data_IF_890587737770
#
_entry.id   IF_890587737770
#
_cell.length_a   1.000
_cell.length_b   1.000
_cell.length_c   1.000
_cell.angle_alpha   90.00
_cell.angle_beta   90.00
_cell.angle_gamma   90.00
#
_symmetry.space_group_name_H-M   'P 1'
#
loop_
_entity.id
_entity.type
_entity.pdbx_description
1 polymer ?
#
# COMPACT_ATOMS: atom_id res chain seq x y z
N UNK A 1 -34.29 16.66 -49.55
CA UNK A 1 -34.48 15.56 -48.50
C UNK A 1 -33.46 14.75 -48.30
N UNK A 2 -32.74 14.47 -46.92
CA UNK A 2 -31.77 13.48 -46.75
C UNK A 2 -31.84 13.93 -45.21
N UNK A 3 -31.42 12.52 -44.65
CA UNK A 3 -31.56 12.48 -43.47
C UNK A 3 -30.39 12.56 -42.47
N UNK A 4 -30.99 13.65 -41.17
CA UNK A 4 -29.76 13.38 -40.62
C UNK A 4 -30.11 12.91 -39.11
N UNK A 5 -29.30 12.35 -38.56
CA UNK A 5 -29.31 11.10 -38.03
C UNK A 5 -28.30 10.74 -36.50
N UNK A 6 -28.01 11.54 -35.91
CA UNK A 6 -28.26 10.93 -34.26
C UNK A 6 -26.98 10.71 -34.12
N UNK A 7 -26.11 11.72 -32.80
CA UNK A 7 -25.38 11.14 -31.98
C UNK A 7 -25.49 12.17 -30.79
N UNK A 8 -26.30 11.34 -29.76
CA UNK A 8 -26.94 11.90 -28.52
C UNK A 8 -26.70 10.92 -27.86
N UNK A 9 -25.84 10.81 -26.67
CA UNK A 9 -26.12 9.69 -26.02
C UNK A 9 -24.52 9.08 -25.15
N UNK A 10 -23.73 9.55 -24.65
CA UNK A 10 -22.83 8.86 -24.06
C UNK A 10 -22.25 10.13 -23.27
N UNK A 11 -22.95 10.79 -21.86
CA UNK A 11 -21.75 11.82 -20.95
C UNK A 11 -22.82 11.51 -19.48
N UNK A 12 -22.87 10.18 -19.16
CA UNK A 12 -23.20 10.13 -17.32
C UNK A 12 -23.16 9.18 -16.46
N UNK A 13 -21.62 9.22 -16.23
CA UNK A 13 -21.21 7.74 -15.27
C UNK A 13 -20.63 8.46 -14.69
N UNK A 14 -19.56 10.15 -14.87
CA UNK A 14 -18.61 10.18 -14.13
C UNK A 14 -18.65 11.34 -12.74
N UNK A 15 -19.67 10.93 -12.38
CA UNK A 15 -20.33 12.29 -10.94
C UNK A 15 -19.88 11.14 -9.71
N UNK A 16 -19.74 9.46 -9.61
CA UNK A 16 -20.37 8.73 -9.09
C UNK A 16 -19.06 8.45 -7.55
N UNK A 17 -18.01 8.94 -7.65
CA UNK A 17 -16.61 8.62 -7.19
C UNK A 17 -16.17 9.42 -5.97
N UNK A 18 -16.78 10.90 -6.67
CA UNK A 18 -16.35 11.53 -5.08
C UNK A 18 -17.11 11.38 -4.06
N UNK A 19 -18.36 10.94 -4.07
CA UNK A 19 -19.30 10.43 -2.79
C UNK A 19 -18.93 9.42 -2.47
N UNK A 20 -18.68 8.18 -2.98
CA UNK A 20 -18.20 7.30 -1.79
C UNK A 20 -16.90 7.25 -1.05
N UNK A 21 -15.99 7.96 -1.20
CA UNK A 21 -15.16 8.35 0.15
C UNK A 21 -15.69 9.82 0.83
N UNK A 22 -16.26 10.23 0.95
CA UNK A 22 -17.50 11.35 1.95
C UNK A 22 -18.31 10.67 3.06
N UNK A 23 -18.76 9.19 2.36
CA UNK A 23 -19.82 8.24 3.10
C UNK A 23 -18.85 6.94 3.75
N UNK A 24 -17.65 7.24 3.99
CA UNK A 24 -16.25 5.99 4.63
C UNK A 24 -16.31 6.79 5.81
N UNK A 25 -15.32 8.03 5.46
CA UNK A 25 -14.83 8.96 7.02
C UNK A 25 -16.36 9.75 7.27
N UNK A 26 -17.27 9.44 7.76
CA UNK A 26 -17.95 10.41 8.52
C UNK A 26 -17.82 10.19 9.59
N UNK A 27 -16.69 10.26 10.46
CA UNK A 27 -16.01 10.14 11.74
C UNK A 27 -14.32 10.72 11.45
N UNK A 28 -14.41 11.24 12.59
CA UNK A 28 -12.66 11.34 12.69
C UNK A 28 -11.77 9.85 13.00
N UNK A 29 -11.15 9.67 12.03
CA UNK A 29 -10.46 8.06 12.48
C UNK A 29 -8.99 8.53 12.82
N UNK A 30 -8.37 8.65 14.41
CA UNK A 30 -7.64 9.69 14.93
C UNK A 30 -5.95 8.36 15.21
N UNK A 31 -5.09 8.73 15.30
CA UNK A 31 -3.90 8.31 15.53
C UNK A 31 -4.01 7.39 16.29
N UNK A 32 -4.57 7.55 17.59
CA UNK A 32 -4.80 7.21 18.66
C UNK A 32 -5.94 5.25 18.44
N UNK A 33 -6.66 5.82 17.84
CA UNK A 33 -7.33 4.46 17.24
C UNK A 33 -6.89 3.54 16.54
N UNK A 34 -6.06 4.05 15.72
CA UNK A 34 -5.10 3.23 14.77
C UNK A 34 -4.29 2.38 15.60
N UNK A 35 -3.29 3.07 16.43
CA UNK A 35 -2.27 2.60 17.24
C UNK A 35 -2.92 1.36 18.11
N UNK A 36 -4.18 1.98 18.71
CA UNK A 36 -5.00 0.49 19.36
C UNK A 36 -5.50 -0.57 18.72
N UNK A 37 -5.87 -0.03 17.25
CA UNK A 37 -6.17 -1.27 16.30
C UNK A 37 -4.85 -2.28 16.59
N UNK A 38 -3.76 -0.98 16.04
CA UNK A 38 -2.44 -1.88 15.74
C UNK A 38 -1.91 -2.89 17.07
N UNK A 39 -2.15 -2.07 18.04
CA UNK A 39 -1.76 -3.04 19.47
C UNK A 39 -2.63 -4.26 19.20
N UNK A 40 -4.21 -4.01 19.73
CA UNK A 40 -4.71 -5.16 19.28
C UNK A 40 -4.45 -6.31 18.16
N UNK A 41 -3.75 -6.39 17.17
CA UNK A 41 -3.43 -7.25 16.17
C UNK A 41 -2.21 -7.48 16.45
N UNK A 42 -1.18 -7.25 17.69
CA UNK A 42 0.03 -7.88 17.95
C UNK A 42 -0.39 -8.95 18.86
N UNK A 43 -1.64 -8.36 20.01
CA UNK A 43 -2.08 -9.89 20.75
C UNK A 43 -2.47 -10.73 20.32
N UNK A 44 -3.56 -10.27 18.78
CA UNK A 44 -3.51 -11.10 18.45
C UNK A 44 -2.83 -12.12 17.43
N UNK A 45 -1.55 -11.51 17.36
CA UNK A 45 -0.95 -12.48 15.98
C UNK A 45 0.21 -13.29 17.28
N UNK A 46 0.49 -13.13 18.40
CA UNK A 46 1.11 -13.91 19.35
C UNK A 46 0.84 -14.76 20.22
N UNK A 47 -1.01 -14.79 20.04
CA UNK A 47 -1.29 -15.71 20.45
C UNK A 47 -2.17 -16.74 19.32
N UNK A 48 -1.64 -16.27 18.09
CA UNK A 48 -2.56 -17.59 16.58
C UNK A 48 -3.79 -17.27 16.32
N UNK A 49 -4.44 -15.68 17.03
CA UNK A 49 -5.76 -15.44 16.84
C UNK A 49 -5.90 -14.88 15.42
N UNK A 50 -6.00 -15.36 14.42
CA UNK A 50 -5.91 -15.28 13.37
C UNK A 50 -6.52 -14.50 12.32
N UNK A 51 -8.01 -15.09 12.69
CA UNK A 51 -9.03 -14.15 12.47
C UNK A 51 -9.68 -12.85 13.10
N UNK A 52 -9.12 -12.57 14.35
CA UNK A 52 -9.87 -11.18 15.17
C UNK A 52 -8.32 -10.66 14.60
N UNK A 53 -7.19 -10.81 14.53
CA UNK A 53 -6.28 -10.22 13.82
C UNK A 53 -6.35 -9.74 11.65
N UNK A 54 -6.82 -10.44 11.50
CA UNK A 54 -7.38 -9.90 10.28
C UNK A 54 -8.69 -9.15 10.02
N UNK A 55 -9.50 -9.32 10.88
CA UNK A 55 -11.03 -8.44 11.23
C UNK A 55 -10.39 -7.29 11.54
N UNK A 56 -9.59 -6.96 12.40
CA UNK A 56 -9.18 -5.81 13.07
C UNK A 56 -8.07 -4.92 12.15
N UNK A 57 -6.91 -5.84 11.53
CA UNK A 57 -6.20 -4.77 10.78
C UNK A 57 -6.90 -5.17 9.39
N UNK A 58 -7.73 -5.05 8.95
CA UNK A 58 -8.78 -4.89 7.64
C UNK A 58 -9.46 -3.52 7.84
N UNK A 59 -10.48 -3.70 9.23
CA UNK A 59 -11.16 -2.83 9.77
C UNK A 59 -10.12 -1.08 9.25
N UNK A 60 -9.31 -1.64 10.08
CA UNK A 60 -8.20 -0.18 10.67
C UNK A 60 -8.10 0.32 8.85
N UNK A 61 -7.67 -0.83 7.84
CA UNK A 61 -7.38 -0.34 6.54
C UNK A 61 -8.02 0.33 6.03
N UNK A 62 -9.54 0.03 5.75
CA UNK A 62 -10.38 0.75 5.03
C UNK A 62 -10.75 1.66 5.96
N UNK A 63 -9.78 2.21 7.36
CA UNK A 63 -10.44 3.65 7.88
C UNK A 63 -8.80 4.44 8.09
N UNK A 64 -7.86 3.74 7.69
CA UNK A 64 -6.48 4.58 7.62
C UNK A 64 -6.32 5.62 6.53
N UNK A 65 -7.40 5.91 5.11
CA UNK A 65 -7.11 6.94 4.22
C UNK A 65 -8.31 8.02 5.09
N UNK A 66 -8.92 7.96 6.50
CA UNK A 66 -9.68 9.19 6.99
C UNK A 66 -8.78 9.50 8.33
N UNK A 67 -7.49 9.00 8.39
CA UNK A 67 -6.59 9.84 9.55
C UNK A 67 -7.01 11.43 8.68
N UNK A 68 -6.78 12.04 10.10
CA UNK A 68 -6.66 13.50 10.40
C UNK A 68 -5.61 14.27 10.05
N UNK A 69 -4.31 12.95 10.12
CA UNK A 69 -2.58 13.77 10.17
C UNK A 69 -2.10 12.91 9.08
N UNK A 70 -0.85 13.48 8.48
CA UNK A 70 -0.20 12.81 7.92
C UNK A 70 0.58 11.39 8.62
N UNK A 71 0.31 10.67 8.00
CA UNK A 71 0.49 8.75 8.39
C UNK A 71 2.41 8.93 8.60
N UNK A 72 2.04 8.47 9.83
CA UNK A 72 3.92 8.33 10.45
C UNK A 72 4.55 7.56 9.30
N UNK A 73 5.81 7.29 8.79
CA UNK A 73 6.13 6.06 7.85
C UNK A 73 6.68 4.94 8.72
N UNK A 74 6.85 5.20 10.20
CA UNK A 74 7.19 4.17 11.25
C UNK A 74 5.77 3.35 11.70
N UNK A 75 4.65 4.24 11.81
CA UNK A 75 3.47 3.04 12.27
C UNK A 75 3.18 2.95 10.77
N UNK A 76 3.04 3.28 10.00
CA UNK A 76 2.35 2.61 8.70
C UNK A 76 3.57 1.50 8.12
N UNK A 77 5.22 1.41 8.61
CA UNK A 77 5.80 0.51 8.54
C UNK A 77 5.62 -0.87 9.33
N UNK A 78 4.98 -0.59 10.84
CA UNK A 78 4.32 -1.34 11.74
C UNK A 78 3.29 -2.24 11.16
N UNK A 79 2.12 -1.34 10.85
CA UNK A 79 0.64 -1.32 10.54
C UNK A 79 1.10 -2.40 9.08
N UNK A 80 1.26 -2.43 8.32
CA UNK A 80 2.18 -2.96 7.02
C UNK A 80 2.85 -4.06 7.42
N UNK A 81 3.63 -4.61 7.97
CA UNK A 81 4.81 -5.82 8.59
C UNK A 81 3.12 -6.98 9.64
N UNK A 82 2.09 -6.29 10.36
CA UNK A 82 1.38 -7.06 10.89
C UNK A 82 0.24 -7.90 9.44
N UNK A 83 -0.01 -7.12 8.66
CA UNK A 83 -0.67 -7.23 7.20
C UNK A 83 0.00 -8.51 6.67
N UNK A 84 1.83 -7.86 6.37
CA UNK A 84 2.30 -9.08 5.64
C UNK A 84 2.59 -10.58 6.10
N UNK A 85 2.37 -10.23 7.27
CA UNK A 85 2.72 -11.10 8.19
C UNK A 85 1.43 -12.22 8.91
N UNK A 86 0.29 -11.59 8.28
CA UNK A 86 -1.08 -12.34 8.49
C UNK A 86 -1.39 -12.47 7.06
N UNK A 87 -1.15 -12.64 5.94
CA UNK A 87 -1.27 -12.99 4.56
C UNK A 87 0.01 -14.11 4.49
N UNK A 88 0.98 -13.39 4.90
CA UNK A 88 1.89 -14.78 4.99
C UNK A 88 1.42 -16.15 5.42
N UNK A 89 0.77 -15.87 7.00
CA UNK A 89 0.05 -17.17 7.54
C UNK A 89 -0.87 -17.69 6.85
N UNK A 90 -1.66 -16.85 6.16
CA UNK A 90 -2.85 -16.87 5.09
C UNK A 90 -2.36 -18.01 4.11
N UNK A 91 -1.08 -18.51 3.92
CA UNK A 91 -0.75 -18.57 2.51
C UNK A 91 -0.67 -17.86 1.10
N UNK A 92 -0.50 -16.72 1.59
CA UNK A 92 -0.65 -15.22 0.33
C UNK A 92 0.47 -14.90 0.32
N UNK A 93 1.00 -15.54 -0.44
CA UNK A 93 2.79 -15.12 -0.02
C UNK A 93 2.75 -13.59 -1.21
N UNK A 94 2.05 -13.40 -2.31
CA UNK A 94 2.26 -12.14 -3.46
C UNK A 94 1.75 -11.20 -2.27
N UNK A 95 0.44 -11.30 -1.95
CA UNK A 95 -0.12 -10.11 -0.73
C UNK A 95 0.62 -9.54 0.63
N UNK A 96 1.47 -11.03 0.85
CA UNK A 96 2.60 -10.66 1.94
C UNK A 96 3.86 -9.71 1.73
N UNK A 97 4.13 -9.90 0.31
CA UNK A 97 5.51 -9.50 -0.50
C UNK A 97 4.84 -8.11 -0.65
N UNK A 98 3.55 -7.47 -1.14
CA UNK A 98 2.87 -6.49 -1.19
C UNK A 98 3.60 -5.54 -0.23
N UNK A 99 2.50 -6.08 1.00
CA UNK A 99 2.74 -5.05 2.33
C UNK A 99 4.27 -5.14 3.41
N UNK A 100 5.04 -6.47 2.67
CA UNK A 100 6.25 -6.44 3.23
C UNK A 100 7.40 -5.40 2.78
N UNK A 101 7.10 -5.34 1.15
CA UNK A 101 7.76 -3.90 0.58
C UNK A 101 7.63 -3.04 0.96
N UNK A 102 6.12 -2.39 1.13
CA UNK A 102 5.53 -0.99 1.71
C UNK A 102 6.63 -1.03 3.29
N UNK A 103 6.35 -1.76 3.91
CA UNK A 103 7.04 -2.27 5.31
C UNK A 103 8.51 -1.20 4.60
N UNK A 104 9.24 -2.31 4.27
CA UNK A 104 10.61 -1.92 3.99
C UNK A 104 10.96 -0.89 3.60
N UNK A 105 9.93 0.03 2.23
CA UNK A 105 10.14 1.08 2.08
C UNK A 105 10.06 2.33 2.60
N UNK A 106 8.85 1.86 4.20
CA UNK A 106 8.76 3.36 4.63
C UNK A 106 9.34 3.48 5.82
N UNK A 107 9.81 2.48 6.61
CA UNK A 107 10.33 2.07 7.87
C UNK A 107 11.60 0.98 7.46
N UNK A 108 12.23 0.77 7.17
CA UNK A 108 13.39 -0.22 6.73
C UNK A 108 14.43 -0.29 8.41
N UNK A 109 14.40 0.81 8.81
CA UNK A 109 14.97 0.64 10.43
C UNK A 109 14.12 0.02 11.20
N UNK A 110 12.90 -0.10 11.21
CA UNK A 110 12.00 -0.75 12.69
C UNK A 110 12.65 -2.09 12.16
N UNK A 111 12.61 -2.40 13.38
CA UNK A 111 12.99 -4.19 14.33
C UNK A 111 12.05 -4.93 13.65
N UNK A 112 12.07 -5.88 13.44
CA UNK A 112 11.22 -7.22 13.39
C UNK A 112 10.73 -7.68 14.90
N UNK A 113 9.40 -8.09 15.07
CA UNK A 113 9.46 -8.63 16.06
C UNK A 113 9.74 -9.73 16.85
N UNK A 114 10.08 -9.95 17.72
CA UNK A 114 10.90 -11.19 18.56
C UNK A 114 10.71 -12.93 17.91
N UNK A 115 9.21 -13.17 17.95
CA UNK A 115 8.96 -13.80 17.15
C UNK A 115 9.03 -13.85 15.73
N UNK A 116 9.41 -13.06 14.76
CA UNK A 116 10.02 -13.56 13.25
C UNK A 116 11.92 -13.05 13.30
N UNK A 117 12.28 -14.10 14.23
CA UNK A 117 14.31 -13.67 13.94
C UNK A 117 14.81 -14.27 12.64
N UNK A 118 15.89 -13.29 12.78
CA UNK A 118 16.72 -13.96 11.59
C UNK A 118 16.28 -15.52 11.19
N UNK A 119 16.42 -16.03 9.74
CA UNK A 119 16.43 -16.97 9.22
C UNK A 119 14.86 -17.05 9.04
N UNK A 120 13.60 -16.63 10.11
CA UNK A 120 12.44 -17.08 9.83
C UNK A 120 11.98 -17.08 8.49
N UNK A 121 11.48 -18.13 7.72
CA UNK A 121 10.83 -17.93 6.55
C UNK A 121 10.40 -16.95 5.70
N UNK A 122 9.22 -16.11 6.38
CA UNK A 122 9.21 -14.96 6.09
C UNK A 122 9.63 -13.69 5.98
N UNK A 123 10.89 -13.85 6.94
CA UNK A 123 11.89 -12.77 6.30
C UNK A 123 12.98 -12.90 5.70
N UNK A 124 13.03 -14.53 5.47
CA UNK A 124 14.05 -14.98 4.01
C UNK A 124 13.02 -14.56 3.04
N UNK A 125 11.80 -14.75 2.44
CA UNK A 125 10.90 -14.32 1.67
C UNK A 125 10.92 -12.59 1.38
N UNK A 126 11.06 -12.31 2.48
CA UNK A 126 11.52 -10.46 2.52
C UNK A 126 12.62 -10.04 2.18
N UNK A 127 13.60 -10.76 2.81
CA UNK A 127 14.64 -10.07 2.35
C UNK A 127 15.44 -10.63 1.09
N UNK A 128 15.05 -11.66 0.51
CA UNK A 128 15.43 -12.33 -0.63
C UNK A 128 14.39 -11.34 -1.87
N UNK A 129 13.26 -11.12 -2.32
CA UNK A 129 12.20 -10.23 -3.13
C UNK A 129 12.96 -9.47 -3.23
N UNK A 130 12.97 -8.95 -4.58
CA UNK A 130 13.67 -7.95 -5.70
C UNK A 130 13.01 -6.62 -5.18
N UNK A 131 13.69 -5.44 -4.88
CA UNK A 131 13.22 -4.45 -4.17
C UNK A 131 11.97 -4.34 -5.32
N UNK A 132 10.90 -2.97 -5.09
CA UNK A 132 10.37 -2.43 -6.09
C UNK A 132 10.75 -1.60 -6.79
N UNK A 133 10.36 -1.58 -7.89
CA UNK A 133 11.06 -0.50 -8.86
C UNK A 133 10.63 0.86 -8.72
N UNK A 134 10.88 2.08 -8.19
CA UNK A 134 10.00 3.45 -8.50
C UNK A 134 9.31 3.62 -10.06
N UNK A 135 8.32 3.43 -10.28
CA UNK A 135 7.84 3.90 -11.41
C UNK A 135 6.91 5.00 -11.42
N UNK A 136 6.31 5.70 -12.57
CA UNK A 136 5.38 6.93 -12.76
C UNK A 136 5.54 7.24 -14.04
N UNK A 137 4.53 8.32 -14.63
CA UNK A 137 4.91 8.82 -15.58
C UNK A 137 5.99 9.43 -15.43
N UNK A 138 6.81 9.75 -16.39
CA UNK A 138 7.94 10.57 -16.55
C UNK A 138 7.76 11.62 -17.39
N UNK A 139 6.95 12.13 -17.81
CA UNK A 139 6.47 13.27 -18.96
C UNK A 139 5.50 14.16 -18.17
N UNK A 140 4.51 13.99 -16.86
CA UNK A 140 3.95 14.46 -16.34
C UNK A 140 3.89 15.07 -14.89
N UNK A 141 3.29 16.03 -14.50
CA UNK A 141 3.70 16.52 -13.02
C UNK A 141 2.55 16.45 -12.02
N UNK A 142 2.42 16.88 -11.40
CA UNK A 142 1.31 16.92 -10.42
C UNK A 142 -0.02 18.24 -10.80
N UNK A 143 -0.88 18.03 -11.12
CA UNK A 143 -1.84 18.95 -11.65
C UNK A 143 -2.64 19.21 -9.90
N UNK A 144 -1.39 20.24 -9.01
CA UNK A 144 -2.37 20.38 -7.48
C UNK A 144 -2.69 21.52 -7.54
N UNK A 145 -3.80 22.11 -6.80
CA UNK A 145 -4.42 23.74 -6.15
C UNK A 145 -2.99 24.04 -6.10
N UNK A 146 -3.01 25.31 -6.15
CA UNK A 146 -2.15 26.21 -5.03
C UNK A 146 -2.02 26.18 -3.68
N UNK A 147 -0.64 25.97 -3.32
CA UNK A 147 -0.04 25.17 -1.78
C UNK A 147 -0.43 24.02 -1.50
N UNK A 148 -1.11 23.01 -1.95
CA UNK A 148 -1.44 21.75 -1.71
C UNK A 148 -0.28 21.08 -1.69
N UNK A 149 -0.02 20.00 -0.77
CA UNK A 149 1.05 18.74 -0.44
C UNK A 149 0.80 17.53 -0.76
N UNK A 150 1.63 17.10 -1.87
CA UNK A 150 1.22 15.48 -1.97
C UNK A 150 2.21 14.62 -0.88
N UNK A 151 1.54 13.56 -0.33
CA UNK A 151 2.30 12.65 0.52
C UNK A 151 2.12 11.30 -0.12
N UNK A 152 3.42 10.40 -0.25
CA UNK A 152 3.07 9.12 -0.27
C UNK A 152 3.82 8.42 0.80
N UNK A 153 3.18 7.45 1.58
CA UNK A 153 3.54 6.58 2.70
C UNK A 153 3.91 7.42 3.65
N UNK A 154 3.58 8.59 4.40
CA UNK A 154 3.87 9.72 5.18
C UNK A 154 4.99 10.76 4.53
N UNK A 155 5.85 10.29 3.36
CA UNK A 155 6.73 11.23 3.11
C UNK A 155 6.52 12.56 2.06
N UNK A 156 6.81 13.29 1.93
CA UNK A 156 6.32 14.34 0.94
C UNK A 156 6.87 14.42 -0.79
N UNK A 157 6.18 13.73 -1.44
CA UNK A 157 6.67 13.73 -3.07
C UNK A 157 6.79 15.00 -3.74
N UNK A 158 7.79 15.26 -4.68
CA UNK A 158 8.14 15.88 -6.23
C UNK A 158 7.29 15.86 -7.28
N UNK A 159 6.91 14.49 -7.63
CA UNK A 159 6.42 13.74 -8.57
C UNK A 159 5.65 12.40 -8.12
N UNK A 160 4.63 12.26 -9.28
CA UNK A 160 3.52 11.48 -9.23
C UNK A 160 4.58 10.07 -9.18
N UNK A 161 5.20 9.65 -8.80
CA UNK A 161 6.00 8.19 -8.74
C UNK A 161 5.74 7.66 -7.34
N UNK A 162 5.44 5.95 -7.40
CA UNK A 162 5.60 5.35 -6.43
C UNK A 162 6.33 3.72 -6.83
N UNK A 163 6.66 3.34 -6.02
CA UNK A 163 7.02 1.97 -5.85
C UNK A 163 5.79 0.41 -6.47
N UNK A 164 6.06 0.24 -7.61
CA UNK A 164 5.36 -0.90 -8.53
C UNK A 164 5.44 -1.95 -7.06
N UNK A 165 3.99 -2.53 -7.69
CA UNK A 165 3.63 -3.85 -6.46
C UNK A 165 3.90 -3.80 -5.33
N UNK A 166 3.34 -2.36 -4.77
CA UNK A 166 3.10 -1.89 -3.49
C UNK A 166 1.75 -1.12 -2.85
N UNK A 167 0.89 -1.18 -2.10
CA UNK A 167 0.05 -0.76 -1.48
C UNK A 167 0.50 0.17 -1.27
N UNK A 168 0.80 1.32 -1.44
CA UNK A 168 0.82 2.74 -1.15
C UNK A 168 -0.03 3.77 -0.69
N UNK A 169 -0.02 4.12 0.53
CA UNK A 169 -0.51 5.52 0.76
C UNK A 169 -0.34 6.46 0.07
N UNK A 170 -1.18 7.31 -0.84
CA UNK A 170 -1.37 8.89 -1.07
C UNK A 170 -2.20 9.61 0.15
N UNK A 171 -1.82 10.98 0.49
CA UNK A 171 -2.45 11.96 0.46
C UNK A 171 -2.01 12.80 0.31
N UNK A 172 -3.04 14.30 0.28
CA UNK A 172 -3.08 15.61 -0.24
C UNK A 172 -3.61 16.41 1.03
N UNK A 173 -2.49 17.36 1.17
CA UNK A 173 -3.51 18.63 2.15
C UNK A 173 -3.24 19.96 1.54
N UNK A 174 -4.32 20.67 1.98
CA UNK A 174 -4.32 21.77 1.87
C UNK A 174 -2.70 22.74 2.78
N UNK A 175 -2.95 24.03 2.44
CA UNK A 175 -1.81 24.93 2.74
C UNK A 175 -2.04 25.05 5.16
N UNK A 176 -2.90 24.60 4.97
CA UNK A 176 -3.14 24.63 6.76
C UNK A 176 -2.33 23.07 7.45
N UNK A 177 -2.28 22.06 6.30
CA UNK A 177 -2.09 20.63 6.54
C UNK A 177 -3.45 20.06 6.73
N UNK A 178 -4.64 20.37 6.70
CA UNK A 178 -5.46 19.29 6.95
C UNK A 178 -5.67 18.32 5.12
N UNK A 179 -5.91 16.93 5.76
CA UNK A 179 -6.01 16.51 4.55
C UNK A 179 -7.38 16.70 4.02
N UNK A 180 -7.35 16.58 2.86
CA UNK A 180 -8.27 16.87 1.77
C UNK A 180 -8.41 15.65 0.64
N UNK A 181 -7.93 15.14 0.50
CA UNK A 181 -7.71 13.52 -0.30
C UNK A 181 -6.82 12.77 0.40
N UNK A 182 -6.90 11.34 0.59
CA UNK A 182 -6.59 10.33 0.59
C UNK A 182 -6.97 8.83 0.31
N UNK A 183 -6.15 8.04 0.09
CA UNK A 183 -6.40 7.08 -0.57
C UNK A 183 -5.61 5.38 -1.07
N UNK A 184 -5.68 4.36 -1.01
CA UNK A 184 -4.56 3.79 -1.66
C UNK A 184 -3.87 3.13 -3.08
N UNK A 185 -3.15 3.29 -3.29
CA UNK A 185 -2.97 2.89 -4.31
C UNK A 185 -2.46 2.13 -4.61
N UNK A 186 -2.72 0.79 -5.53
CA UNK A 186 -2.46 -0.21 -5.80
C UNK A 186 -0.69 -0.05 -6.90
N UNK A 187 0.21 -0.59 -6.69
CA UNK A 187 1.74 0.08 -7.02
C UNK A 187 1.37 1.74 -7.28
N UNK A 188 1.84 1.99 -8.53
CA UNK A 188 2.09 3.69 -9.18
C UNK A 188 1.31 4.25 -10.11
N UNK A 189 -0.23 3.56 -9.85
CA UNK A 189 -1.28 4.25 -10.52
C UNK A 189 -1.53 5.54 -10.06
N UNK A 190 -1.43 6.73 -10.65
CA UNK A 190 -1.69 8.01 -9.80
C UNK A 190 -2.98 8.38 -10.70
N UNK A 191 -3.72 8.71 -10.51
CA UNK A 191 -5.67 9.27 -10.80
C UNK A 191 -5.03 10.38 -11.91
N UNK A 192 -5.85 10.22 -13.10
CA UNK A 192 -5.76 11.31 -14.01
C UNK A 192 -5.39 12.96 -13.92
N UNK A 193 -6.81 12.90 -12.76
CA UNK A 193 -7.18 14.23 -12.51
C UNK A 193 -5.94 14.77 -11.54
N UNK A 194 -5.11 14.11 -10.81
CA UNK A 194 -3.56 14.58 -10.02
C UNK A 194 -2.31 14.59 -10.90
N UNK A 195 -2.90 14.13 -12.49
CA UNK A 195 -1.72 14.34 -12.98
C UNK A 195 -2.05 15.53 -14.15
N UNK A 196 -0.90 16.48 -14.77
CA UNK A 196 -0.96 17.67 -15.27
C UNK A 196 0.30 17.72 -16.14
N UNK A 197 0.80 18.74 -17.01
CA UNK A 197 1.77 19.29 -17.72
C UNK A 197 3.08 19.20 -16.87
N UNK A 198 4.16 18.82 -16.94
CA UNK A 198 5.28 19.04 -16.22
C UNK A 198 5.50 20.01 -15.80
N UNK A 199 6.48 19.88 -14.87
CA UNK A 199 7.11 21.47 -14.62
C UNK A 199 6.77 21.85 -13.20
N UNK A 200 5.41 22.01 -12.73
CA UNK A 200 5.05 22.68 -11.69
C UNK A 200 5.22 21.44 -10.61
N UNK A 201 6.69 21.24 -9.76
CA UNK A 201 7.19 21.03 -8.51
C UNK A 201 6.48 21.34 -7.46
N UNK A 202 5.39 20.66 -6.54
CA UNK A 202 5.11 21.28 -5.60
C UNK A 202 6.00 21.33 -4.63
N UNK A 203 5.83 21.94 -3.43
CA UNK A 203 6.73 22.71 -2.26
C UNK A 203 6.23 21.83 -0.91
N UNK A 204 7.60 21.65 -0.35
CA UNK A 204 7.54 20.56 0.88
C UNK A 204 7.03 22.49 1.83
N UNK A 205 5.69 21.76 2.58
CA UNK A 205 4.88 22.75 3.31
C UNK A 205 5.86 23.22 4.29
N UNK A 206 5.75 24.18 4.87
CA UNK A 206 6.70 25.07 6.14
C UNK A 206 6.58 24.23 7.70
N UNK A 207 5.52 24.08 7.40
CA UNK A 207 4.58 22.75 9.06
C UNK A 207 5.44 21.62 9.02
N UNK A 208 4.98 20.97 7.70
CA UNK A 208 5.75 19.65 8.10
C UNK A 208 7.59 19.17 7.86
N UNK A 209 7.52 18.30 8.98
CA UNK A 209 8.92 17.71 9.00
C UNK A 209 9.09 16.30 8.95
N UNK A 210 10.20 16.01 8.17
CA UNK A 210 9.78 14.95 8.15
C UNK A 210 9.95 13.91 9.22
N UNK A 211 9.99 12.71 9.15
CA UNK A 211 10.39 12.08 10.35
C UNK A 211 11.80 11.37 10.08
N UNK A 212 12.66 11.54 10.82
CA UNK A 212 14.04 11.25 10.94
C UNK A 212 13.80 9.80 10.64
N UNK A 213 14.89 9.26 9.53
CA UNK A 213 15.11 8.14 9.44
C UNK A 213 15.61 7.49 10.84
N UNK A 214 14.86 6.40 11.22
CA UNK A 214 14.95 6.14 12.58
C UNK A 214 16.37 5.73 12.81
N UNK A 215 17.41 6.46 13.70
CA UNK A 215 18.70 6.40 13.49
C UNK A 215 19.80 5.35 13.65
N UNK A 216 19.13 4.29 13.14
CA UNK A 216 19.72 2.50 12.74
C UNK A 216 20.17 2.39 11.17
N UNK A 217 19.59 3.47 10.68
CA UNK A 217 19.85 3.76 9.03
C UNK A 217 21.10 4.34 9.00
N UNK A 218 22.23 5.41 9.98
CA UNK A 218 22.94 6.05 9.10
C UNK A 218 24.11 5.34 8.97
N UNK A 219 24.06 3.98 9.39
CA UNK A 219 25.76 3.33 8.91
C UNK A 219 25.79 2.33 8.02
N UNK A 220 24.22 2.32 7.24
CA UNK A 220 24.20 1.30 6.56
C UNK A 220 23.84 1.44 5.23
N UNK A 221 23.41 2.75 4.36
CA UNK A 221 23.14 3.36 3.14
C UNK A 221 24.33 4.55 2.79
N UNK A 222 25.11 4.23 1.87
CA UNK A 222 25.05 5.04 0.91
C UNK A 222 25.07 4.19 -0.67
N UNK A 223 23.58 4.34 -1.39
CA UNK A 223 23.79 3.99 -2.74
C UNK A 223 22.23 4.00 -3.13
N UNK A 224 21.10 4.32 -2.85
CA UNK A 224 19.83 4.40 -3.17
C UNK A 224 19.33 5.39 -3.42
N UNK A 225 19.73 6.41 -3.13
CA UNK A 225 19.59 7.92 -3.24
C UNK A 225 20.47 8.50 -4.37
N UNK A 226 19.77 8.37 -5.65
CA UNK A 226 21.03 8.75 -6.90
C UNK A 226 20.52 10.47 -6.87
N UNK A 227 21.26 10.76 -6.19
CA UNK A 227 21.62 11.94 -6.34
C UNK A 227 23.10 11.82 -7.39
N UNK A 228 23.07 12.94 -8.44
CA UNK A 228 23.83 12.63 -9.45
C UNK A 228 25.50 13.12 -9.10
N UNK A 229 26.27 12.35 -8.22
CA UNK A 229 27.46 12.65 -8.07
C UNK A 229 28.28 13.47 -9.18
N UNK A 230 28.10 14.72 -8.93
CA UNK A 230 28.81 15.23 -9.83
C UNK A 230 30.97 14.83 -9.25
N UNK A 231 31.18 14.74 -11.19
CA UNK A 231 32.54 14.05 -11.28
C UNK A 231 33.46 14.11 -9.95
N UNK A 232 33.47 13.10 -8.87
CA UNK A 232 34.39 13.51 -8.08
C UNK A 232 35.90 12.97 -8.66
N UNK A 233 36.71 13.73 -8.78
CA UNK A 233 38.50 13.89 -9.21
C UNK A 233 38.45 12.41 -8.80
N UNK A 234 39.17 11.51 -9.32
CA UNK A 234 39.91 9.91 -8.78
C UNK A 234 41.26 10.61 -8.44
N UNK A 235 41.55 11.58 -7.75
CA UNK A 235 42.67 11.48 -6.92
C UNK A 235 42.85 11.87 -5.26
N UNK A 236 41.68 12.13 -4.79
CA UNK A 236 41.18 12.09 -3.39
C UNK A 236 41.47 11.04 -2.85
N UNK A 237 42.54 10.56 -2.31
CA UNK A 237 42.72 9.77 -1.24
C UNK A 237 42.44 10.37 0.06
N UNK A 238 41.84 9.81 1.06
CA UNK A 238 41.71 10.44 2.41
C UNK A 238 42.11 9.13 3.36
N UNK A 239 43.30 9.87 4.00
CA UNK A 239 44.03 8.94 5.02
C UNK A 239 43.15 8.56 5.91
N UNK A 240 43.22 7.21 6.68
CA UNK A 240 42.70 6.47 7.53
C UNK A 240 43.18 6.66 8.68
N UNK A 241 42.84 7.26 10.02
CA UNK A 241 43.32 6.57 11.08
C UNK A 241 41.86 5.70 12.03
N UNK A 242 42.77 4.78 12.34
CA UNK A 242 41.70 3.68 12.92
C UNK A 242 41.18 4.32 14.25
N UNK A 243 39.99 4.19 15.08
CA UNK A 243 40.36 4.41 16.52
C UNK A 243 39.26 3.29 16.84
N UNK A 244 39.87 2.11 18.04
CA UNK A 244 39.66 1.53 18.44
C UNK A 244 38.05 1.63 19.22
N UNK A 245 36.80 1.08 19.29
CA UNK A 245 35.75 1.69 20.39
C UNK A 245 35.70 0.26 21.74
N UNK A 246 35.97 1.28 22.50
CA UNK A 246 35.20 0.46 23.99
C UNK A 246 34.30 -0.61 24.04
N UNK A 247 34.42 -1.25 24.95
CA UNK A 247 33.21 -2.05 25.29
C UNK A 247 32.13 -1.68 26.18
N UNK A 248 30.70 -1.66 26.15
CA UNK A 248 30.17 -0.80 26.47
C UNK A 248 29.59 -1.57 27.89
N UNK A 249 29.78 -0.75 29.10
CA UNK A 249 29.43 -1.37 30.18
C UNK A 249 27.71 -1.35 30.82
N UNK A 250 27.92 -2.71 31.16
CA UNK A 250 25.74 -3.50 31.18
C UNK A 250 25.05 -2.36 32.07
N UNK A 251 23.71 -2.25 31.72
CA UNK A 251 22.62 -1.50 32.48
C UNK A 251 21.29 -2.65 32.70
N UNK A 252 21.19 -2.54 34.01
CA UNK A 252 20.09 -3.64 34.29
C UNK A 252 18.94 -3.33 34.06
N UNK A 253 18.15 -4.63 33.40
CA UNK A 253 16.93 -4.31 33.03
C UNK A 253 15.89 -4.33 34.43
N UNK A 254 15.09 -2.88 34.36
CA UNK A 254 13.66 -3.12 35.18
C UNK A 254 12.41 -3.21 34.05
N UNK A 255 11.97 -4.49 34.29
CA UNK A 255 10.65 -4.61 33.63
C UNK A 255 9.65 -3.76 33.95
N UNK A 256 8.93 -3.31 33.12
CA UNK A 256 7.51 -2.57 33.53
C UNK A 256 6.24 -3.53 33.55
N UNK A 257 6.07 -3.73 34.67
CA UNK A 257 4.61 -4.23 34.68
C UNK A 257 3.31 -3.84 34.05
N UNK A 258 3.15 -4.66 32.94
CA UNK A 258 1.66 -4.11 31.68
C UNK A 258 0.62 -3.43 32.78
N UNK A 259 0.28 -2.43 32.43
CA UNK A 259 -1.18 -1.78 32.95
C UNK A 259 -1.92 -2.51 32.32
N UNK A 260 -3.08 -2.57 33.46
CA UNK A 260 -4.49 -3.64 32.80
C UNK A 260 -5.45 -2.69 31.39
N UNK A 261 -4.95 -2.96 30.35
CA UNK A 261 -5.94 -2.62 29.12
C UNK A 261 -7.43 -2.03 29.65
N UNK A 262 -7.70 -0.46 29.06
CA UNK A 262 -8.68 -0.13 29.22
C UNK A 262 -9.88 -0.84 28.94
N UNK A 263 -11.41 -1.17 29.23
CA UNK A 263 -12.42 -1.32 28.75
C UNK A 263 -12.98 -0.57 27.83
N UNK A 264 -12.86 -0.41 26.77
CA UNK A 264 -13.08 0.34 25.23
C UNK A 264 -14.49 0.16 25.62
N UNK A 265 -15.42 1.36 25.35
CA UNK A 265 -17.22 1.42 24.77
C UNK A 265 -17.20 -0.05 24.45
N UNK A 266 -18.04 -0.61 24.54
CA UNK A 266 -18.58 -2.06 24.64
C UNK A 266 -19.16 -1.52 22.81
N UNK A 267 -18.72 -2.49 21.98
CA UNK A 267 -19.03 -2.50 20.11
C UNK A 267 -20.05 -3.65 20.43
N UNK A 268 -21.44 -2.91 20.08
CA UNK A 268 -22.29 -4.05 20.50
C UNK A 268 -22.11 -4.55 18.96
N UNK A 269 -22.01 -6.00 18.79
CA UNK A 269 -21.61 -6.87 18.04
C UNK A 269 -23.46 -6.53 17.43
N UNK A 270 -23.32 -5.42 16.03
CA UNK A 270 -24.54 -5.64 15.34
C UNK A 270 -23.96 -6.91 14.16
N UNK A 271 -24.91 -7.73 14.89
CA UNK A 271 -25.24 -9.21 14.24
C UNK A 271 -25.68 -8.44 12.63
N UNK A 272 -25.18 -8.67 11.67
CA UNK A 272 -25.24 -8.14 10.29
C UNK A 272 -25.78 -9.75 9.76
N UNK A 273 -27.27 -9.73 9.99
CA UNK A 273 -28.11 -11.08 9.59
C UNK A 273 -28.13 -10.84 7.80
N UNK A 274 -26.95 -11.00 7.30
CA UNK A 274 -26.68 -11.65 5.95
C UNK A 274 -27.93 -12.23 5.20
N UNK A 275 -28.12 -11.70 3.88
CA UNK A 275 -29.55 -12.18 3.25
C UNK A 275 -29.72 -13.93 2.96
N UNK A 276 -30.46 -14.52 3.65
CA UNK A 276 -30.80 -15.73 3.85
C UNK A 276 -30.39 -16.53 2.04
N UNK A 277 -29.00 -17.73 2.27
CA UNK A 277 -28.75 -17.66 0.55
C UNK A 277 -30.19 -18.59 0.16
N UNK A 278 -29.98 -18.37 -1.50
CA UNK A 278 -31.43 -18.77 -1.80
C UNK A 278 -31.54 -20.26 -1.51
N UNK A 279 -32.60 -20.75 -1.64
CA UNK A 279 -32.86 -22.43 -1.58
C UNK A 279 -32.62 -22.91 -2.90
N UNK A 280 -31.99 -23.99 -2.56
CA UNK A 280 -31.39 -24.95 -3.75
C UNK A 280 -32.88 -25.04 -4.62
N UNK A 281 -32.41 -24.65 -5.97
CA UNK A 281 -33.49 -25.33 -6.75
C UNK A 281 -33.43 -26.49 -7.20
N UNK A 282 -34.59 -26.98 -7.36
CA UNK A 282 -34.86 -28.46 -7.78
C UNK A 282 -34.21 -28.90 -8.85
N UNK A 283 -33.26 -29.83 -8.98
CA UNK A 283 -32.21 -30.12 -9.69
C UNK A 283 -32.92 -30.86 -11.11
N UNK A 284 -33.26 -30.29 -12.72
CA UNK A 284 -33.69 -30.77 -13.71
C UNK A 284 -33.01 -32.34 -14.04
N UNK A 285 -33.66 -32.71 -14.42
CA UNK A 285 -32.95 -34.09 -14.83
C UNK A 285 -32.92 -34.33 -16.60
N UNK A 286 -31.30 -34.64 -16.60
CA UNK A 286 -30.75 -34.31 -17.74
C UNK A 286 -31.45 -35.08 -19.06
N UNK A 287 -31.91 -34.38 -20.08
CA UNK A 287 -32.38 -35.52 -21.32
C UNK A 287 -30.98 -36.12 -21.86
N UNK A 288 -31.53 -36.90 -22.21
CA UNK A 288 -30.64 -37.84 -23.06
C UNK A 288 -30.10 -36.96 -24.39
N UNK A 289 -28.51 -37.26 -24.88
CA UNK A 289 -28.23 -36.78 -26.35
C UNK A 289 -28.53 -37.43 -27.30
N UNK A 290 -29.79 -36.78 -28.52
CA UNK A 290 -29.27 -37.25 -29.37
C UNK A 290 -28.50 -37.41 -30.37
N UNK A 291 -27.48 -38.73 -30.62
CA UNK A 291 -26.77 -38.56 -32.17
C UNK A 291 -27.29 -37.96 -33.44
N UNK A 292 -26.76 -37.21 -33.70
CA UNK A 292 -26.86 -36.41 -34.74
C UNK A 292 -25.21 -36.61 -35.87
N UNK A 293 -25.52 -37.05 -37.40
CA UNK A 293 -24.40 -37.57 -37.87
C UNK A 293 -23.38 -36.33 -38.28
N UNK A 294 -21.80 -36.68 -39.19
CA UNK A 294 -20.99 -35.19 -39.70
C UNK A 294 -22.08 -35.31 -40.99
N UNK A 295 -22.31 -34.19 -41.79
CA UNK A 295 -22.16 -33.79 -43.12
C UNK A 295 -20.28 -33.81 -43.33
N UNK A 296 -20.49 -34.24 -44.53
CA UNK A 296 -19.18 -34.31 -46.08
C UNK A 296 -18.44 -33.29 -45.74
N UNK A 297 -17.34 -33.31 -46.02
CA UNK A 297 -16.26 -32.24 -46.32
C UNK A 297 -16.07 -31.56 -47.84
N UNK A 298 -16.74 -30.62 -48.22
CA UNK A 298 -16.04 -29.95 -49.97
C UNK A 298 -14.19 -30.05 -49.57
N UNK A 299 -14.00 -30.08 -50.59
CA UNK A 299 -12.62 -30.21 -50.97
C UNK A 299 -12.14 -28.70 -52.19
N UNK A 300 -11.12 -28.29 -51.33
CA UNK A 300 -10.70 -26.74 -51.97
C UNK A 300 -10.05 -27.33 -53.61
N UNK A 301 -10.08 -26.25 -54.91
CA UNK A 301 -9.34 -26.42 -55.63
C UNK A 301 -8.01 -25.93 -55.65
N UNK A 302 -7.21 -26.50 -56.29
CA UNK A 302 -5.77 -26.09 -56.39
C UNK A 302 -5.22 -25.24 -57.23
N UNK A 303 -4.73 -24.06 -57.09
CA UNK A 303 -4.10 -23.30 -58.04
C UNK A 303 -3.07 -23.62 -58.69
N UNK A 304 -2.90 -23.02 -59.90
CA UNK A 304 -2.29 -23.53 -61.00
C UNK A 304 -0.67 -23.19 -60.63
N UNK A 305 0.48 -23.13 -60.80
CA UNK A 305 2.22 -22.44 -60.94
C UNK A 305 1.74 -22.08 -62.50
N UNK A 306 1.86 -20.98 -63.17
CA UNK A 306 2.88 -20.36 -64.63
C UNK A 306 3.96 -19.99 -64.24
N UNK A 307 4.68 -19.90 -65.58
CA UNK A 307 5.96 -20.98 -65.84
C UNK A 307 7.01 -20.22 -65.49
#
# INVERSE_FOLDING_TARGET
MGPRAAMAGMALLAAGQASAQEKLCAGSYGDGEWLGAMDAADGYLTNFKLKEARVTLYAARELVPCLDAIVKPSQLGRFSRQLALLEFLAQDEDTALRWSRLSVAVAPALPWPADVPEGHPFRELVTTAEPAPLVGPTDRGFALEPNSAPFLNGQFILYPQAYGEVNNLFQLTDKAGKITSAYWIDGAAFSEDLLGEPGKTPKPPKWWTPEPPSAVTSMVLPLVFGVPVADADPDSRPSGTSATPAPPTGVPAAVPTAAPAPKGPGWSEARVDGPAAPKPSPAATPASPTATAPKTATPAPASASTP
#
